data_IF_498526255515
#
_entry.id   IF_498526255515
#
_cell.length_a   1.000
_cell.length_b   1.000
_cell.length_c   1.000
_cell.angle_alpha   90.00
_cell.angle_beta   90.00
_cell.angle_gamma   90.00
#
_symmetry.space_group_name_H-M   'P 1'
#
loop_
_entity.id
_entity.type
_entity.pdbx_description
1 polymer ?
#
# COMPACT_ATOMS: atom_id res chain seq x y z
N UNK A 1 -26.56 -2.33 18.76
CA UNK A 1 -26.44 -3.91 18.19
C UNK A 1 -24.90 -4.05 17.69
N UNK A 2 -24.61 -5.54 17.19
CA UNK A 2 -23.60 -5.67 16.85
C UNK A 2 -23.41 -5.54 15.53
N UNK A 3 -22.17 -5.20 15.08
CA UNK A 3 -22.09 -4.47 13.48
C UNK A 3 -20.99 -5.81 12.73
N UNK A 4 -21.29 -5.63 11.31
CA UNK A 4 -19.96 -6.03 10.38
C UNK A 4 -18.94 -5.54 10.14
N UNK A 5 -17.80 -6.13 10.29
CA UNK A 5 -16.44 -5.66 9.99
C UNK A 5 -16.51 -5.56 8.32
N UNK A 6 -17.04 -6.37 7.31
CA UNK A 6 -16.65 -6.54 6.17
C UNK A 6 -17.52 -5.15 5.90
N UNK A 7 -19.27 -4.91 6.14
CA UNK A 7 -19.94 -4.21 5.65
C UNK A 7 -20.25 -3.06 6.57
N UNK A 8 -19.54 -2.69 7.31
CA UNK A 8 -19.42 -1.50 8.34
C UNK A 8 -20.81 0.01 8.34
N UNK A 9 -21.85 -0.85 9.02
CA UNK A 9 -22.91 0.95 8.54
C UNK A 9 -23.25 1.29 10.10
N UNK A 10 -22.52 0.48 11.26
CA UNK A 10 -23.16 1.18 12.46
C UNK A 10 -22.23 1.41 13.28
N UNK A 11 -21.76 1.10 14.86
CA UNK A 11 -20.49 1.50 15.65
C UNK A 11 -19.30 1.31 15.13
N UNK A 12 -19.54 0.48 14.21
CA UNK A 12 -17.57 0.25 13.60
C UNK A 12 -17.28 1.31 12.38
N UNK A 13 -18.77 1.54 11.74
CA UNK A 13 -18.31 2.82 10.34
C UNK A 13 -18.11 4.25 11.31
N UNK A 14 -18.59 4.13 12.48
CA UNK A 14 -18.80 5.47 12.99
C UNK A 14 -17.27 5.53 13.80
N UNK A 15 -16.87 4.56 14.41
CA UNK A 15 -15.03 4.54 14.62
C UNK A 15 -14.19 4.48 13.94
N UNK A 16 -14.58 4.45 12.68
CA UNK A 16 -13.60 4.54 11.28
C UNK A 16 -13.86 5.81 11.06
N UNK A 17 -14.64 6.41 11.40
CA UNK A 17 -14.82 7.89 10.99
C UNK A 17 -14.23 8.55 12.02
N UNK A 18 -14.35 8.41 13.02
CA UNK A 18 -13.88 9.18 14.34
C UNK A 18 -12.07 8.91 13.77
N UNK A 19 -11.81 7.84 13.97
CA UNK A 19 -10.30 7.45 13.65
C UNK A 19 -9.83 8.15 12.14
N UNK A 20 -10.91 8.33 11.30
CA UNK A 20 -9.96 8.80 10.16
C UNK A 20 -10.08 10.80 10.22
N UNK A 21 -10.74 11.21 11.25
CA UNK A 21 -10.47 12.36 12.14
C UNK A 21 -9.19 12.60 12.78
N UNK A 22 -9.08 11.80 13.73
CA UNK A 22 -8.08 11.49 14.58
C UNK A 22 -6.74 11.34 13.91
N UNK A 23 -7.15 10.68 13.16
CA UNK A 23 -5.11 10.45 12.03
C UNK A 23 -5.63 11.50 11.05
N UNK A 24 -6.59 12.47 10.54
CA UNK A 24 -6.30 13.07 9.83
C UNK A 24 -5.75 12.72 8.28
N UNK A 25 -6.81 11.41 8.18
CA UNK A 25 -7.05 10.73 6.57
C UNK A 25 -8.33 11.15 6.23
N UNK A 26 -8.57 10.58 4.82
CA UNK A 26 -10.03 10.71 4.08
C UNK A 26 -11.00 9.80 4.84
N UNK A 27 -10.26 8.45 4.79
CA UNK A 27 -10.89 7.15 5.57
C UNK A 27 -9.69 6.23 6.32
N UNK A 28 -10.46 5.69 7.14
CA UNK A 28 -9.57 4.71 7.92
C UNK A 28 -10.35 3.34 7.81
N UNK A 29 -9.55 2.28 7.56
CA UNK A 29 -10.62 0.94 7.72
C UNK A 29 -9.55 0.20 9.28
N UNK A 30 -10.56 -0.46 9.57
CA UNK A 30 -10.23 -1.62 10.39
C UNK A 30 -9.92 -2.93 10.39
N UNK A 31 -8.53 -3.20 10.52
CA UNK A 31 -8.09 -4.29 10.83
C UNK A 31 -8.13 -5.64 11.07
N UNK A 32 -8.20 -6.85 11.31
CA UNK A 32 -8.40 -7.88 12.30
C UNK A 32 -6.60 -8.56 11.89
N UNK A 33 -6.26 -8.58 11.02
CA UNK A 33 -5.04 -9.40 10.26
C UNK A 33 -3.12 -8.38 10.74
N UNK A 34 -3.19 -7.64 11.30
CA UNK A 34 -2.12 -6.89 11.43
C UNK A 34 -1.85 -6.10 10.21
N UNK A 35 -1.05 -4.93 10.21
CA UNK A 35 -0.54 -4.57 8.97
C UNK A 35 0.14 -5.07 8.11
N UNK A 36 -0.14 -6.23 7.96
CA UNK A 36 0.44 -7.37 6.70
C UNK A 36 -0.76 -7.20 5.90
N UNK A 37 -1.85 -7.26 6.50
CA UNK A 37 -3.18 -7.60 5.26
C UNK A 37 -3.65 -5.59 4.98
N UNK A 38 -3.29 -4.84 5.58
CA UNK A 38 -3.82 -3.37 5.34
C UNK A 38 -2.14 -3.20 4.11
N UNK A 39 -0.96 -3.84 4.01
CA UNK A 39 -0.27 -3.01 2.66
C UNK A 39 -0.48 -3.98 1.61
N UNK A 40 -0.91 -5.39 2.24
CA UNK A 40 -1.20 -6.18 0.80
C UNK A 40 -2.38 -5.46 0.01
N UNK A 41 -3.51 -5.55 1.09
CA UNK A 41 -5.23 -4.50 0.27
C UNK A 41 -4.63 -3.47 -0.11
N UNK A 42 -3.73 -2.50 0.63
CA UNK A 42 -3.25 -1.34 -0.29
C UNK A 42 -2.75 -1.30 -1.77
N UNK A 43 -1.85 -2.12 -1.83
CA UNK A 43 -1.16 -2.43 -3.12
C UNK A 43 -1.79 -3.02 -4.29
N UNK A 44 -2.57 -4.09 -3.77
CA UNK A 44 -3.58 -4.58 -5.00
C UNK A 44 -4.45 -3.88 -5.08
N UNK A 45 -5.08 -2.58 -4.51
CA UNK A 45 -5.91 -1.83 -5.05
C UNK A 45 -5.44 -0.64 -5.81
N UNK A 46 -5.04 -0.42 -4.90
CA UNK A 46 -3.69 0.71 -6.07
C UNK A 46 -3.09 0.09 -7.30
N UNK A 47 -2.94 -0.91 -7.63
CA UNK A 47 -2.38 -1.36 -8.77
C UNK A 47 -3.64 -2.11 -9.80
N UNK A 48 -4.65 -2.27 -9.41
CA UNK A 48 -5.99 -2.81 -9.87
C UNK A 48 -6.61 -1.54 -10.47
N UNK A 49 -6.50 -0.58 -9.32
CA UNK A 49 -7.09 0.88 -10.21
C UNK A 49 -6.08 1.82 -11.36
N UNK A 50 -4.68 1.57 -10.98
CA UNK A 50 -3.80 1.61 -11.93
C UNK A 50 -4.27 0.85 -13.46
N UNK A 51 -4.68 -0.05 -13.08
CA UNK A 51 -5.04 -1.28 -14.29
C UNK A 51 -6.23 -0.83 -15.07
N UNK A 52 -7.30 -0.07 -14.54
CA UNK A 52 -8.56 0.30 -14.59
C UNK A 52 -8.60 1.84 -15.43
N UNK A 53 -7.60 2.50 -14.62
CA UNK A 53 -7.32 3.96 -15.81
C UNK A 53 -6.56 3.98 -16.61
N UNK A 54 -5.98 2.96 -17.32
CA UNK A 54 -5.72 2.00 -18.59
C UNK A 54 -6.65 2.08 -19.44
N UNK A 55 -7.74 2.44 -19.20
CA UNK A 55 -9.43 1.71 -20.17
C UNK A 55 -8.72 0.61 -21.38
N UNK A 56 -9.91 -0.19 -21.92
CA UNK A 56 -9.73 -0.71 -22.67
C UNK A 56 -9.44 -0.70 -23.90
N UNK A 57 -8.42 0.94 -24.20
CA UNK A 57 -7.85 1.25 -25.56
C UNK A 57 -6.13 0.76 -25.38
N UNK A 58 -6.40 -0.76 -25.19
CA UNK A 58 -5.18 -1.34 -26.05
C UNK A 58 -4.07 -1.20 -24.38
N UNK A 59 -4.64 -2.30 -23.31
CA UNK A 59 -3.39 -2.88 -22.98
C UNK A 59 -2.68 -3.66 -24.18
N UNK A 60 -1.84 -2.44 -24.57
CA UNK A 60 -0.43 -3.17 -25.16
C UNK A 60 -0.15 -4.56 -24.14
N UNK A 61 0.38 -5.57 -24.59
CA UNK A 61 0.19 -6.60 -24.00
C UNK A 61 1.30 -6.96 -23.01
N UNK A 62 1.93 -5.64 -22.75
CA UNK A 62 3.20 -5.27 -22.41
C UNK A 62 3.55 -4.15 -20.95
N UNK A 63 1.88 -3.57 -20.95
CA UNK A 63 1.88 -2.74 -19.59
C UNK A 63 2.12 -2.83 -17.97
N UNK A 64 3.02 -3.74 -17.94
CA UNK A 64 3.31 -4.08 -16.26
C UNK A 64 3.19 -2.73 -15.51
N UNK A 65 2.36 -2.93 -14.57
CA UNK A 65 1.88 -2.31 -13.14
C UNK A 65 3.22 -2.05 -12.17
N UNK A 66 3.76 -1.07 -12.68
CA UNK A 66 4.72 -0.45 -11.51
C UNK A 66 4.61 0.32 -10.08
N UNK A 67 5.75 -0.41 -9.21
CA UNK A 67 4.99 -0.31 -7.41
C UNK A 67 7.22 0.15 -7.19
N UNK A 68 7.02 1.68 -6.51
CA UNK A 68 8.42 2.03 -5.85
C UNK A 68 8.25 1.56 -5.01
N UNK A 69 8.85 0.43 -4.49
CA UNK A 69 9.49 0.69 -3.14
C UNK A 69 10.82 0.41 -2.85
N UNK A 70 11.37 0.79 -1.24
CA UNK A 70 12.60 0.85 -0.69
C UNK A 70 13.00 -0.57 -0.78
N UNK A 71 14.19 -0.76 -1.10
CA UNK A 71 15.37 -1.90 -1.06
C UNK A 71 14.89 -3.17 0.18
N UNK A 72 14.90 -2.20 1.54
CA UNK A 72 14.21 -2.96 2.72
C UNK A 72 13.27 -2.96 3.13
N UNK A 73 11.94 -2.84 2.19
CA UNK A 73 11.01 -3.12 2.07
C UNK A 73 10.29 -4.37 2.65
N UNK A 74 9.54 -4.57 4.13
CA UNK A 74 8.74 -5.49 4.52
C UNK A 74 8.51 -6.64 3.82
N UNK A 75 8.27 -7.59 4.37
CA UNK A 75 7.86 -9.08 3.19
C UNK A 75 6.59 -8.94 2.87
N UNK A 76 5.41 -8.16 3.16
CA UNK A 76 4.35 -7.97 3.30
C UNK A 76 4.11 -7.08 1.57
N UNK A 77 5.26 -5.95 1.98
CA UNK A 77 5.25 -5.81 0.24
C UNK A 77 5.65 -6.53 -0.28
N UNK A 78 6.76 -7.11 -0.46
CA UNK A 78 7.01 -8.56 -1.22
C UNK A 78 5.77 -9.32 -1.51
N UNK A 79 5.41 -9.78 -0.56
CA UNK A 79 4.18 -10.91 -1.22
C UNK A 79 2.89 -9.56 -1.67
N UNK A 80 2.72 -8.84 -1.87
CA UNK A 80 1.33 -7.84 -2.41
C UNK A 80 2.34 -7.81 -3.99
N UNK A 81 3.18 -7.64 -4.57
CA UNK A 81 3.87 -7.81 -5.50
C UNK A 81 3.44 -8.80 -6.17
N UNK A 82 3.67 -10.04 -5.35
CA UNK A 82 3.59 -11.41 -6.36
C UNK A 82 2.13 -11.80 -6.20
N UNK A 83 1.59 -10.98 -5.48
CA UNK A 83 -0.13 -11.08 -5.64
C UNK A 83 -0.83 -10.55 -6.80
N UNK A 84 -0.08 -9.20 -6.95
CA UNK A 84 -0.70 -8.37 -7.99
C UNK A 84 -0.06 -8.20 -9.36
N UNK A 85 1.00 -9.01 -9.59
CA UNK A 85 2.24 -9.19 -10.76
C UNK A 85 2.59 -7.96 -11.04
N UNK A 86 2.80 -7.21 -9.70
CA UNK A 86 3.39 -6.00 -10.14
C UNK A 86 4.92 -5.79 -10.71
N UNK A 87 5.41 -5.01 -10.80
CA UNK A 87 6.93 -5.09 -11.27
C UNK A 87 7.33 -4.02 -10.30
N UNK A 88 8.37 -4.44 -9.27
CA UNK A 88 9.05 -3.63 -8.38
C UNK A 88 10.31 -2.62 -8.90
N UNK A 89 9.97 -1.60 -9.16
CA UNK A 89 11.21 -0.11 -8.65
C UNK A 89 11.91 0.13 -7.44
N UNK A 90 12.99 -0.52 -6.99
CA UNK A 90 13.95 -0.26 -6.38
C UNK A 90 14.67 0.88 -6.05
N UNK A 91 14.27 1.26 -4.42
CA UNK A 91 15.10 2.39 -4.32
C UNK A 91 16.16 1.78 -3.08
N UNK A 92 17.24 2.46 -3.37
CA UNK A 92 18.01 1.99 -2.42
C UNK A 92 18.17 2.31 -1.14
N UNK A 93 18.02 2.47 0.03
CA UNK A 93 18.58 3.36 1.10
C UNK A 93 19.42 3.59 1.04
N UNK A 94 19.97 4.97 1.73
CA UNK A 94 21.66 5.30 1.97
C UNK A 94 21.84 4.14 3.02
N UNK A 95 23.05 3.99 4.19
CA UNK A 95 23.09 3.43 5.50
C UNK A 95 24.00 4.60 6.08
N UNK A 96 23.68 5.05 7.68
CA UNK A 96 24.75 5.49 8.77
C UNK A 96 25.87 4.94 8.63
N UNK A 97 26.81 5.26 8.46
CA UNK A 97 27.95 4.95 8.41
C UNK A 97 28.65 4.33 9.96
N UNK A 98 28.24 5.08 10.60
CA UNK A 98 28.58 4.50 12.09
C UNK A 98 27.73 3.84 12.86
N UNK A 99 26.63 3.94 12.96
CA UNK A 99 25.62 2.39 12.92
C UNK A 99 25.15 1.48 12.12
N UNK A 100 25.63 1.61 10.85
CA UNK A 100 25.35 0.58 9.89
C UNK A 100 23.70 0.54 9.73
N UNK A 101 22.68 0.87 10.35
CA UNK A 101 21.17 1.41 9.86
C UNK A 101 20.55 2.03 9.03
N UNK A 102 19.65 1.31 8.01
CA UNK A 102 19.25 1.96 7.09
C UNK A 102 18.73 3.37 7.27
N UNK A 103 18.84 4.31 6.56
CA UNK A 103 18.45 5.71 6.34
C UNK A 103 16.73 5.84 5.57
N UNK A 104 16.44 6.72 5.53
CA UNK A 104 15.30 6.73 4.75
C UNK A 104 15.65 6.93 3.28
N UNK A 105 14.41 6.78 2.40
CA UNK A 105 15.26 7.03 0.82
C UNK A 105 14.64 8.69 0.77
N UNK A 106 15.83 9.18 -0.21
CA UNK A 106 16.22 10.66 -0.51
C UNK A 106 14.92 11.31 -1.31
N UNK A 107 14.41 12.46 -1.31
CA UNK A 107 13.67 12.59 -2.58
C UNK A 107 14.76 12.75 -3.84
N UNK A 108 15.71 12.94 -4.14
CA UNK A 108 16.67 12.74 -5.46
C UNK A 108 16.06 11.69 -5.97
N UNK A 109 16.18 10.20 -5.08
CA UNK A 109 16.28 9.29 -4.84
C UNK A 109 14.19 8.81 -6.24
N UNK A 110 13.77 9.43 -5.77
CA UNK A 110 12.12 9.64 -6.28
C UNK A 110 11.53 10.36 -7.24
N UNK A 111 12.91 10.97 -8.08
CA UNK A 111 12.83 11.88 -9.16
C UNK A 111 13.17 11.31 -10.55
#
# INVERSE_FOLDING_TARGET
ELDNLFEAEGPIAHAQELAADAFGAEHTYFLVNGSTSGVIAAILACVKLWLYSLGSHGIAERAVPAVLLPRNAHRSALHALVSSGARPVWLTPEYDETSGLPLGVSAEAVR
#
